data_IF_316224124304
#
_entry.id   IF_316224124304
#
_cell.length_a   1.000
_cell.length_b   1.000
_cell.length_c   1.000
_cell.angle_alpha   90.00
_cell.angle_beta   90.00
_cell.angle_gamma   90.00
#
_symmetry.space_group_name_H-M   'P 1'
#
loop_
_entity.id
_entity.type
_entity.pdbx_description
1 polymer ?
#
# COMPACT_ATOMS: atom_id res chain seq x y z
N UNK A 1 13.51 10.87 1.99
CA UNK A 1 12.54 10.55 1.67
C UNK A 1 12.58 8.93 1.55
N UNK A 2 11.49 8.22 1.81
CA UNK A 2 11.69 6.74 1.44
C UNK A 2 11.98 6.96 -0.08
N UNK A 3 11.54 7.68 -0.89
CA UNK A 3 11.46 7.28 -2.03
C UNK A 3 12.81 8.14 -2.52
N UNK A 4 13.69 8.83 -2.33
CA UNK A 4 15.41 8.86 -2.08
C UNK A 4 16.12 7.77 -2.01
N UNK A 5 16.00 7.29 -0.54
CA UNK A 5 16.19 6.32 -0.39
C UNK A 5 16.25 4.77 -1.12
N UNK A 6 14.96 4.40 -1.94
CA UNK A 6 14.39 3.99 -2.58
C UNK A 6 14.60 4.34 -3.79
N UNK A 7 15.14 5.13 -4.41
CA UNK A 7 15.03 5.64 -5.92
C UNK A 7 14.16 5.16 -6.74
N UNK A 8 12.55 5.04 -6.32
CA UNK A 8 11.49 4.87 -6.91
C UNK A 8 10.59 6.28 -7.09
N UNK A 9 10.28 6.29 -8.74
CA UNK A 9 9.31 6.87 -8.19
C UNK A 9 7.93 6.65 -7.48
N UNK A 10 7.62 7.60 -6.85
CA UNK A 10 6.10 6.98 -5.76
C UNK A 10 4.97 8.20 -6.48
N UNK A 11 3.45 7.54 -6.54
CA UNK A 11 2.66 8.82 -7.03
C UNK A 11 2.07 8.21 -5.70
N UNK A 12 1.85 9.83 -4.86
CA UNK A 12 1.28 10.10 -3.75
C UNK A 12 0.15 11.13 -4.04
N UNK A 13 -1.12 10.14 -3.79
CA UNK A 13 -2.34 11.00 -4.51
C UNK A 13 -2.53 12.17 -3.84
N UNK A 14 -2.53 12.65 -2.25
CA UNK A 14 -2.64 13.91 -1.88
C UNK A 14 -1.41 15.22 -2.13
N UNK A 15 -0.30 14.25 -3.41
CA UNK A 15 0.87 15.46 -3.00
C UNK A 15 0.83 15.65 -4.41
N UNK A 16 0.44 14.36 -5.60
CA UNK A 16 0.64 14.79 -7.06
C UNK A 16 -1.06 14.96 -7.75
N UNK A 17 -1.61 15.66 -6.53
CA UNK A 17 -2.96 15.67 -7.71
C UNK A 17 -3.21 16.93 -7.05
N UNK A 18 -3.79 17.74 -8.00
CA UNK A 18 -4.32 19.22 -7.38
C UNK A 18 -5.87 19.03 -7.04
N UNK A 19 -6.48 19.86 -6.56
CA UNK A 19 -7.87 20.30 -6.33
C UNK A 19 -8.54 19.77 -7.39
N UNK A 20 -9.83 19.36 -7.05
CA UNK A 20 -10.67 18.78 -8.41
C UNK A 20 -10.32 17.59 -8.93
N UNK A 21 -9.77 16.94 -7.99
CA UNK A 21 -9.25 15.24 -8.92
C UNK A 21 -10.82 14.12 -8.39
N UNK A 22 -11.03 12.85 -9.16
CA UNK A 22 -11.84 12.25 -8.77
C UNK A 22 -11.40 10.72 -8.64
N UNK A 23 -12.10 10.07 -8.38
CA UNK A 23 -11.67 8.52 -7.53
C UNK A 23 -11.40 7.71 -9.13
N UNK A 24 -12.01 8.16 -10.02
CA UNK A 24 -10.98 7.55 -11.30
C UNK A 24 -9.83 7.80 -11.61
N UNK A 25 -9.47 8.93 -11.34
CA UNK A 25 -8.01 9.04 -11.81
C UNK A 25 -6.89 8.30 -10.70
N UNK A 26 -7.36 7.94 -9.48
CA UNK A 26 -6.70 7.03 -8.52
C UNK A 26 -6.72 6.12 -8.98
N UNK A 27 -7.77 4.89 -9.66
CA UNK A 27 -7.89 3.69 -10.21
C UNK A 27 -6.53 4.04 -11.53
N UNK A 28 -6.95 4.75 -12.43
CA UNK A 28 -5.95 4.83 -13.49
C UNK A 28 -4.60 4.96 -13.01
N UNK A 29 -4.41 5.61 -11.96
CA UNK A 29 -3.22 5.90 -11.68
C UNK A 29 -1.97 4.64 -10.41
N UNK A 30 -3.28 4.01 -10.23
CA UNK A 30 -3.21 2.61 -9.67
C UNK A 30 -2.88 1.39 -11.01
N UNK A 31 -3.39 1.57 -11.72
CA UNK A 31 -3.48 0.57 -12.77
C UNK A 31 -2.09 0.91 -13.22
N UNK A 32 -1.52 2.01 -13.85
CA UNK A 32 -0.58 2.45 -14.44
C UNK A 32 0.91 1.95 -13.56
N UNK A 33 0.78 1.33 -12.29
CA UNK A 33 2.05 1.85 -10.67
C UNK A 33 2.13 0.25 -11.27
N UNK A 34 3.63 0.15 -11.26
CA UNK A 34 4.25 -0.86 -10.77
C UNK A 34 3.89 -1.95 -9.26
N UNK A 35 4.28 -1.11 -8.45
CA UNK A 35 4.26 -1.30 -6.74
C UNK A 35 2.85 -0.64 -6.12
N UNK A 36 2.09 -1.35 -5.48
CA UNK A 36 1.16 -0.22 -4.78
C UNK A 36 1.06 -0.86 -3.01
N UNK A 37 1.57 0.37 -2.63
CA UNK A 37 1.81 0.25 -0.94
C UNK A 37 0.57 1.00 -0.12
N UNK A 38 -0.22 -0.21 0.07
CA UNK A 38 -1.74 0.30 0.84
C UNK A 38 -1.32 1.13 2.25
N UNK A 39 -1.25 1.88 2.79
CA UNK A 39 -0.93 2.25 3.76
C UNK A 39 -2.34 1.91 4.96
N UNK A 40 -2.38 0.59 5.47
CA UNK A 40 -4.05 1.10 6.35
C UNK A 40 -3.53 1.45 7.74
N UNK A 41 -4.27 2.41 8.00
CA UNK A 41 -4.41 3.19 9.37
C UNK A 41 -5.76 3.31 9.75
N UNK A 42 -6.00 3.53 10.98
CA UNK A 42 -8.03 3.98 11.13
C UNK A 42 -7.79 5.06 10.47
N UNK A 43 -7.03 6.20 9.94
CA UNK A 43 -7.64 7.18 9.38
C UNK A 43 -8.34 6.93 7.76
N UNK A 44 -7.30 5.85 7.43
CA UNK A 44 -7.94 5.39 6.29
C UNK A 44 -8.96 4.34 6.14
N UNK A 45 -9.26 3.94 7.10
CA UNK A 45 -10.29 3.12 7.44
C UNK A 45 -11.53 4.19 7.93
N UNK A 46 -11.78 5.22 8.45
CA UNK A 46 -12.96 6.25 8.86
C UNK A 46 -13.20 6.03 7.46
N UNK A 47 -12.99 5.95 6.03
CA UNK A 47 -13.89 6.51 4.94
C UNK A 47 -13.87 5.19 4.63
N UNK A 48 -14.78 4.27 5.51
CA UNK A 48 -14.94 2.76 5.47
C UNK A 48 -15.53 2.44 3.57
N UNK A 49 -16.32 2.76 2.63
CA UNK A 49 -16.80 2.49 1.14
C UNK A 49 -15.56 2.76 0.42
N UNK A 50 -15.19 4.30 0.42
CA UNK A 50 -14.05 4.67 -0.30
C UNK A 50 -12.54 2.86 -0.37
N UNK A 51 -12.47 2.79 1.33
CA UNK A 51 -11.30 1.98 1.55
C UNK A 51 -11.45 1.20 1.43
N UNK A 52 -12.60 0.37 1.14
CA UNK A 52 -12.99 -0.98 0.94
C UNK A 52 -13.01 -1.11 -0.57
N UNK A 53 -13.39 -0.08 -1.35
CA UNK A 53 -13.12 0.22 -2.62
C UNK A 53 -11.73 -0.26 -3.15
N UNK A 54 -10.61 0.69 -2.19
CA UNK A 54 -9.80 0.51 -3.14
C UNK A 54 -8.74 -0.80 -2.40
N UNK A 55 -9.38 -1.48 -1.75
CA UNK A 55 -8.57 -2.21 -1.15
C UNK A 55 -8.93 -3.76 -2.04
N UNK A 56 -10.52 -3.93 -2.21
CA UNK A 56 -10.52 -4.87 -3.37
C UNK A 56 -10.27 -4.29 -4.65
N UNK A 57 -9.99 -3.70 -5.45
CA UNK A 57 -9.24 -3.00 -6.63
C UNK A 57 -7.95 -3.21 -6.58
N UNK A 58 -6.94 -2.94 -5.43
CA UNK A 58 -5.64 -3.70 -5.18
C UNK A 58 -5.62 -5.28 -4.94
N UNK A 59 -6.18 -6.20 -4.69
CA UNK A 59 -6.61 -7.39 -4.32
C UNK A 59 -7.14 -7.76 -6.17
N UNK A 60 -7.97 -7.13 -6.85
CA UNK A 60 -8.28 -7.23 -8.11
C UNK A 60 -7.28 -7.26 -9.24
N UNK A 61 -6.19 -6.02 -8.81
CA UNK A 61 -4.67 -5.53 -9.55
C UNK A 61 -4.08 -6.79 -10.20
N UNK A 62 -3.67 -7.83 -8.80
CA UNK A 62 -3.11 -8.73 -8.95
C UNK A 62 -3.56 -10.10 -9.55
N UNK A 63 -1.89 -10.60 -10.45
CA UNK A 63 -2.44 -12.13 -11.47
C UNK A 63 -1.17 -12.30 -11.19
N UNK A 64 -0.94 -13.82 -11.57
CA UNK A 64 0.15 -14.61 -11.70
C UNK A 64 1.29 -14.35 -12.52
N UNK A 65 1.33 -13.06 -13.03
CA UNK A 65 2.05 -12.31 -13.84
C UNK A 65 2.80 -11.13 -13.24
N UNK A 66 1.81 -10.70 -12.31
CA UNK A 66 2.45 -9.34 -11.17
C UNK A 66 2.08 -10.02 -9.49
N UNK A 67 2.37 -11.08 -9.12
CA UNK A 67 1.70 -11.43 -7.73
C UNK A 67 2.45 -10.61 -6.14
N UNK A 68 3.46 -10.02 -6.88
CA UNK A 68 4.02 -9.40 -6.18
C UNK A 68 3.79 -7.62 -5.72
N UNK A 69 2.84 -7.20 -6.70
CA UNK A 69 2.15 -5.73 -6.45
C UNK A 69 1.74 -5.04 -5.79
N UNK A 70 1.27 -5.66 -5.19
CA UNK A 70 0.44 -5.38 -3.68
C UNK A 70 1.31 -5.27 -2.91
N UNK A 71 1.74 -4.23 -1.13
CA UNK A 71 2.41 -4.16 0.04
C UNK A 71 1.03 -3.81 0.54
N UNK A 72 1.12 -4.17 1.82
CA UNK A 72 0.47 -3.48 3.04
C UNK A 72 1.47 -3.21 3.97
N UNK A 73 1.26 -1.71 4.55
CA UNK A 73 1.78 -0.88 5.72
C UNK A 73 0.59 -1.21 6.67
N UNK A 74 0.67 -1.57 7.01
CA UNK A 74 -0.82 -1.95 8.41
C UNK A 74 0.11 -1.34 9.95
N UNK A 75 -1.29 -0.02 10.51
CA UNK A 75 -1.31 -0.14 11.51
C UNK A 75 -1.56 -1.30 12.31
N UNK A 76 -0.94 -1.89 13.97
CA UNK A 76 -0.67 -2.80 14.70
C UNK A 76 -2.33 -2.45 14.81
N UNK A 77 -2.72 -2.09 15.32
CA UNK A 77 -4.44 -1.95 15.67
C UNK A 77 -4.92 -1.73 15.35
N UNK A 78 -4.78 -1.69 13.58
CA UNK A 78 -5.70 -2.48 12.59
C UNK A 78 -5.75 -3.56 12.15
N UNK A 79 -4.61 -4.38 11.84
CA UNK A 79 -4.58 -5.82 11.46
C UNK A 79 -5.91 -6.27 11.41
N UNK A 80 -6.57 -6.68 12.07
CA UNK A 80 -7.97 -7.32 12.48
C UNK A 80 -8.76 -6.67 11.45
N UNK A 81 -9.19 -5.41 11.19
CA UNK A 81 -9.85 -4.68 10.13
C UNK A 81 -8.99 -4.88 8.46
N UNK A 82 -8.15 -5.91 8.65
CA UNK A 82 -8.30 -6.05 6.93
C UNK A 82 -8.81 -7.58 6.22
N UNK A 83 -9.97 -6.88 5.52
CA UNK A 83 -10.61 -7.92 5.00
C UNK A 83 -9.75 -9.41 4.70
N UNK A 84 -10.83 -10.42 4.35
CA UNK A 84 -10.40 -11.83 3.72
C UNK A 84 -9.67 -12.18 3.12
N UNK A 85 -10.68 -11.24 1.87
CA UNK A 85 -10.02 -11.24 0.30
C UNK A 85 -8.67 -10.67 0.01
N UNK A 86 -7.99 -10.14 0.70
CA UNK A 86 -6.54 -9.05 0.81
C UNK A 86 -5.60 -10.88 1.34
N UNK A 87 -5.95 -11.14 2.32
CA UNK A 87 -5.27 -12.42 2.86
C UNK A 87 -5.20 -13.67 2.08
N UNK A 88 -6.45 -13.50 1.09
CA UNK A 88 -6.26 -14.71 0.15
C UNK A 88 -5.33 -14.53 -1.28
N UNK A 89 -4.84 -13.20 -1.81
CA UNK A 89 -4.38 -12.81 -2.20
C UNK A 89 -2.64 -12.55 -1.91
N UNK A 90 -2.60 -12.04 -0.80
CA UNK A 90 -1.06 -11.74 -0.05
C UNK A 90 -0.52 -12.81 0.70
N UNK A 91 1.07 -12.97 0.25
CA UNK A 91 2.09 -13.67 0.88
C UNK A 91 2.05 -12.28 2.24
N UNK A 92 2.17 -13.37 3.52
CA UNK A 92 2.38 -12.72 4.58
C UNK A 92 3.55 -11.88 4.68
N UNK A 93 4.77 -12.18 3.41
CA UNK A 93 5.64 -11.22 3.32
C UNK A 93 5.37 -9.67 3.34
N UNK A 94 4.29 -9.91 2.49
CA UNK A 94 3.52 -8.39 1.79
C UNK A 94 3.46 -7.65 3.00
N UNK A 95 3.07 -8.13 4.10
CA UNK A 95 2.06 -7.38 4.77
C UNK A 95 3.12 -6.93 6.12
N UNK A 96 3.72 -5.45 6.57
CA UNK A 96 4.42 -4.80 7.53
C UNK A 96 3.40 -3.93 8.03
N UNK A 97 3.36 -4.50 9.72
CA UNK A 97 3.04 -4.07 10.78
C UNK A 97 4.16 -3.12 11.18
N UNK A 98 3.03 -2.43 11.40
CA UNK A 98 3.72 -0.81 12.35
C UNK A 98 2.96 -0.47 13.13
N UNK A 99 3.65 -0.02 14.16
CA UNK A 99 3.23 0.54 15.39
C UNK A 99 2.36 1.89 15.41
N UNK A 100 2.86 2.89 14.62
CA UNK A 100 2.08 3.76 14.07
C UNK A 100 3.12 4.81 13.11
N UNK A 101 3.02 4.98 12.43
CA UNK A 101 2.54 6.22 11.39
C UNK A 101 4.19 7.12 11.65
N UNK A 102 4.11 7.78 13.25
CA UNK A 102 4.80 8.78 13.57
C UNK A 102 6.01 8.53 14.54
N UNK A 103 5.95 6.87 14.53
CA UNK A 103 7.01 6.45 15.25
C UNK A 103 8.25 6.10 14.47
N UNK A 104 8.97 6.34 14.16
CA UNK A 104 10.61 5.89 13.92
C UNK A 104 10.87 4.42 12.98
N UNK A 105 10.64 4.24 11.82
CA UNK A 105 10.79 2.73 11.09
C UNK A 105 12.28 2.38 11.58
N UNK A 106 11.82 1.06 12.56
CA UNK A 106 13.62 0.54 12.58
C UNK A 106 13.83 -0.08 11.36
N UNK A 107 15.16 -0.28 11.42
CA UNK A 107 16.11 -0.91 10.81
C UNK A 107 14.94 -2.28 10.09
N UNK A 108 14.67 -2.72 10.68
CA UNK A 108 14.29 -4.15 9.88
C UNK A 108 12.86 -3.85 9.08
N UNK A 109 12.14 -2.97 9.90
CA UNK A 109 10.61 -2.55 8.69
C UNK A 109 11.34 -1.55 7.80
N UNK A 110 12.40 -1.21 7.62
CA UNK A 110 12.69 -0.15 6.60
C UNK A 110 12.97 -1.44 5.16
N UNK A 111 14.28 -1.82 5.88
CA UNK A 111 14.29 -3.04 4.97
C UNK A 111 13.58 -3.94 4.46
N UNK A 112 12.26 -4.43 5.17
CA UNK A 112 11.33 -5.38 4.68
C UNK A 112 10.60 -4.41 3.41
N UNK A 113 10.47 -3.39 3.48
CA UNK A 113 9.27 -1.98 3.11
C UNK A 113 10.55 -2.03 1.77
N UNK A 114 11.60 -1.72 1.66
CA UNK A 114 12.66 -1.84 0.58
C UNK A 114 12.94 -2.87 -0.40
N UNK A 115 12.20 -4.57 0.12
CA UNK A 115 13.09 -5.49 -0.18
C UNK A 115 11.45 -5.42 -1.20
N UNK A 116 10.16 -5.44 -0.43
CA UNK A 116 8.62 -5.62 -0.91
C UNK A 116 8.88 -4.68 -2.40
N UNK A 117 9.05 -3.27 -2.43
CA UNK A 117 9.19 -2.20 -3.43
C UNK A 117 10.12 -2.87 -4.52
N UNK A 118 11.06 -2.94 -4.03
CA UNK A 118 12.42 -2.76 -5.57
C UNK A 118 12.78 -4.41 -5.53
N UNK A 119 12.07 -5.29 -5.06
CA UNK A 119 12.31 -7.24 -5.62
C UNK A 119 13.69 -7.02 -5.32
N UNK A 120 14.68 -6.57 -4.81
CA UNK A 120 16.35 -6.88 -4.60
C UNK A 120 16.24 -8.11 -4.12
N UNK A 121 16.80 -8.90 -4.37
CA UNK A 121 17.36 -10.11 -4.19
C UNK A 121 18.55 -10.00 -4.34
#
# INVERSE_FOLDING_TARGET
YLEEDLKVSTFVHHRDLGPGYTDQQMFESMSDSWRILLVITQRFLNNYDLSDIIMKYASHSMNPANEKRVVLLVQQTQLYNIPGYLYDVLEDSRIIVISDLSAPLDYVKRQAIKQCLRDIQ
#
